data_IF_371605707511
#
_entry.id   IF_371605707511
#
_cell.length_a   1.000
_cell.length_b   1.000
_cell.length_c   1.000
_cell.angle_alpha   90.00
_cell.angle_beta   90.00
_cell.angle_gamma   90.00
#
_symmetry.space_group_name_H-M   'P 1'
#
loop_
_entity.id
_entity.type
_entity.pdbx_description
1 polymer ?
#
# COMPACT_ATOMS: atom_id res chain seq x y z
N UNK A 1 6.40 18.02 27.07
CA UNK A 1 5.34 16.43 26.24
C UNK A 1 5.15 17.10 24.69
N UNK A 2 4.02 18.45 25.01
CA UNK A 2 3.96 18.38 23.30
C UNK A 2 4.37 18.66 22.23
N UNK A 3 5.31 19.13 22.42
CA UNK A 3 6.52 19.38 20.94
C UNK A 3 6.57 17.73 20.11
N UNK A 4 6.75 16.92 21.34
CA UNK A 4 7.49 15.64 20.82
C UNK A 4 6.22 14.63 20.40
N UNK A 5 4.64 14.91 20.92
CA UNK A 5 3.91 14.15 20.25
C UNK A 5 3.27 14.94 19.16
N UNK A 6 3.69 15.97 19.41
CA UNK A 6 3.10 16.89 17.90
C UNK A 6 4.16 16.53 16.35
N UNK A 7 5.55 15.93 16.87
CA UNK A 7 6.10 15.46 15.91
C UNK A 7 6.68 14.53 15.31
N UNK A 8 5.94 13.68 16.75
CA UNK A 8 5.52 11.89 16.22
C UNK A 8 4.32 11.97 14.99
N UNK A 9 3.53 12.79 15.76
CA UNK A 9 2.13 13.19 14.62
C UNK A 9 2.34 13.28 13.14
N UNK A 10 2.76 14.61 13.41
CA UNK A 10 3.63 15.08 11.78
C UNK A 10 4.34 14.05 10.98
N UNK A 11 5.25 13.23 11.68
CA UNK A 11 5.47 12.05 10.48
C UNK A 11 4.90 11.32 10.72
N UNK A 12 3.50 10.68 11.46
CA UNK A 12 3.11 9.26 11.05
C UNK A 12 2.16 10.02 9.85
N UNK A 13 1.90 10.97 9.64
CA UNK A 13 0.87 11.46 8.86
C UNK A 13 2.20 11.66 7.62
N UNK A 14 2.97 12.49 7.71
CA UNK A 14 3.74 12.29 6.91
C UNK A 14 4.05 11.16 6.09
N UNK A 15 4.52 9.89 7.26
CA UNK A 15 4.73 8.50 6.19
C UNK A 15 3.52 7.97 5.79
N UNK A 16 2.17 8.27 6.14
CA UNK A 16 0.79 7.79 5.92
C UNK A 16 0.85 8.13 4.17
N UNK A 17 0.65 9.66 3.83
CA UNK A 17 1.01 10.67 3.03
C UNK A 17 1.63 10.04 1.68
N UNK A 18 2.94 9.58 2.09
CA UNK A 18 3.78 8.48 1.41
C UNK A 18 3.09 7.23 1.00
N UNK A 19 2.44 6.58 1.63
CA UNK A 19 1.94 5.15 1.86
C UNK A 19 0.84 4.97 0.77
N UNK A 20 -0.28 6.35 0.61
CA UNK A 20 -1.35 6.04 0.38
C UNK A 20 -1.39 5.82 -0.99
N UNK A 21 -0.60 6.25 -1.84
CA UNK A 21 -0.70 5.68 -3.47
C UNK A 21 -0.39 4.72 -3.47
N UNK A 22 -0.21 3.85 -2.59
CA UNK A 22 0.48 2.00 -2.40
C UNK A 22 -0.88 1.41 -2.42
N UNK A 23 -2.27 1.80 -1.53
CA UNK A 23 -3.60 1.66 -1.28
C UNK A 23 -4.46 1.59 -2.98
N UNK A 24 -4.18 3.05 -3.40
CA UNK A 24 -5.26 4.09 -3.92
C UNK A 24 -4.75 3.36 -5.31
N UNK A 25 -3.73 3.31 -5.85
CA UNK A 25 -3.10 3.28 -7.24
C UNK A 25 -3.58 1.81 -7.77
N UNK A 26 -3.77 0.62 -7.21
CA UNK A 26 -4.94 -0.12 -7.72
C UNK A 26 -6.21 -0.16 -8.51
N UNK A 27 -6.64 1.01 -7.36
CA UNK A 27 -7.82 1.74 -8.35
C UNK A 27 -8.44 2.92 -9.04
N UNK A 28 -7.08 3.26 -9.41
CA UNK A 28 -6.99 4.95 -9.94
C UNK A 28 -6.53 4.79 -10.92
N UNK A 29 -5.55 3.62 -11.05
CA UNK A 29 -5.02 3.55 -12.53
C UNK A 29 -4.84 2.17 -13.04
N UNK A 30 -5.20 1.86 -14.20
CA UNK A 30 -4.73 0.84 -15.31
C UNK A 30 -3.88 -0.24 -14.81
N UNK A 31 -4.16 -1.04 -14.76
CA UNK A 31 -2.96 -2.09 -14.22
C UNK A 31 -1.81 -2.56 -15.04
N UNK A 32 -2.18 -1.99 -16.18
CA UNK A 32 -0.86 -1.99 -17.02
C UNK A 32 0.27 -1.16 -16.52
N UNK A 33 -0.16 -0.05 -16.02
CA UNK A 33 0.75 1.48 -15.58
C UNK A 33 1.51 0.83 -14.36
N UNK A 34 0.44 0.40 -13.07
CA UNK A 34 0.89 -0.30 -11.95
C UNK A 34 2.42 -1.42 -11.90
N UNK A 35 1.51 -2.14 -13.05
CA UNK A 35 2.43 -3.60 -13.15
C UNK A 35 3.98 -3.05 -13.99
N UNK A 36 3.92 -1.91 -15.08
CA UNK A 36 4.87 -1.59 -15.54
C UNK A 36 5.81 -1.19 -14.83
N UNK A 37 5.16 -0.15 -13.76
CA UNK A 37 6.01 0.73 -12.72
C UNK A 37 7.13 -0.97 -12.00
N UNK A 38 5.95 -1.61 -11.54
CA UNK A 38 6.57 -3.13 -11.28
C UNK A 38 7.28 -3.31 -12.04
N UNK A 39 7.76 -3.78 -12.85
CA UNK A 39 8.46 -4.30 -13.80
C UNK A 39 9.93 -3.74 -14.00
N UNK A 40 9.59 -2.18 -13.93
CA UNK A 40 11.33 -1.76 -13.92
C UNK A 40 11.71 -1.85 -12.51
N UNK A 41 11.18 -2.71 -11.90
CA UNK A 41 11.88 -3.30 -10.35
C UNK A 41 12.54 -4.31 -11.19
N UNK A 42 14.25 -4.05 -10.94
CA UNK A 42 15.81 -4.76 -11.43
C UNK A 42 15.50 -5.99 -10.43
N UNK A 43 14.72 -6.32 -9.62
CA UNK A 43 14.52 -7.68 -9.05
C UNK A 43 13.70 -8.69 -9.55
N UNK A 44 13.40 -8.41 -10.58
CA UNK A 44 12.25 -9.51 -11.09
C UNK A 44 13.26 -11.25 -11.03
N UNK A 45 14.10 -11.07 -11.22
CA UNK A 45 14.90 -12.11 -12.07
C UNK A 45 16.39 -12.71 -11.00
N UNK A 46 16.73 -11.95 -9.70
CA UNK A 46 18.23 -11.89 -9.51
C UNK A 46 18.64 -13.59 -9.11
N UNK A 47 17.47 -14.44 -8.41
CA UNK A 47 18.04 -15.64 -8.19
C UNK A 47 16.50 -16.49 -9.10
N UNK A 48 16.07 -16.46 -10.19
CA UNK A 48 15.24 -17.19 -10.54
C UNK A 48 13.64 -17.56 -9.58
N UNK A 49 13.78 -16.69 -8.42
CA UNK A 49 12.12 -16.33 -7.93
C UNK A 49 11.44 -15.48 -7.99
N UNK A 50 9.66 -15.75 -7.92
CA UNK A 50 9.27 -14.55 -8.12
C UNK A 50 9.35 -13.10 -6.96
N UNK A 51 9.62 -12.16 -7.51
CA UNK A 51 9.68 -11.15 -6.44
C UNK A 51 8.55 -11.14 -5.56
N UNK A 52 8.75 -11.32 -4.48
CA UNK A 52 7.52 -11.15 -3.30
C UNK A 52 6.78 -9.96 -3.22
N UNK A 53 7.50 -8.91 -3.76
CA UNK A 53 7.05 -7.37 -3.86
C UNK A 53 6.36 -7.27 -5.54
N UNK A 54 6.60 -7.58 -6.38
CA UNK A 54 5.58 -7.65 -7.07
C UNK A 54 4.45 -8.87 -7.37
N UNK A 55 4.94 -9.66 -6.46
CA UNK A 55 3.45 -10.62 -6.05
C UNK A 55 2.56 -10.16 -5.04
N UNK A 56 3.06 -8.97 -4.19
CA UNK A 56 2.34 -8.34 -3.35
C UNK A 56 1.50 -7.05 -4.39
N UNK A 57 2.08 -6.62 -5.35
CA UNK A 57 1.35 -5.78 -6.13
C UNK A 57 0.49 -6.43 -7.07
N UNK A 58 0.31 -7.85 -7.61
CA UNK A 58 -0.44 -8.59 -8.10
C UNK A 58 -1.72 -8.66 -7.23
N UNK A 59 -1.34 -8.94 -6.22
CA UNK A 59 -2.20 -8.85 -4.94
C UNK A 59 -3.33 -8.22 -4.69
N UNK A 60 -3.14 -6.58 -4.68
CA UNK A 60 -3.08 -5.73 -4.58
C UNK A 60 -4.31 -5.32 -5.52
N UNK A 61 -3.74 -5.62 -7.07
CA UNK A 61 -4.56 -5.62 -7.84
C UNK A 61 -5.84 -6.93 -8.38
N UNK A 62 -5.72 -7.75 -7.44
CA UNK A 62 -6.83 -8.57 -7.77
C UNK A 62 -7.76 -8.45 -6.50
N UNK A 63 -6.89 -7.65 -5.32
CA UNK A 63 -8.26 -7.09 -4.35
C UNK A 63 -8.97 -5.92 -4.70
N UNK A 64 -8.28 -5.21 -5.53
CA UNK A 64 -9.08 -3.69 -5.83
C UNK A 64 -10.32 -4.39 -7.15
N UNK A 65 -9.84 -5.40 -8.12
CA UNK A 65 -11.32 -5.98 -8.75
C UNK A 65 -12.20 -7.33 -7.83
N UNK A 66 -11.70 -7.15 -6.35
CA UNK A 66 -12.62 -8.39 -5.68
C UNK A 66 -12.55 -9.83 -5.48
N UNK A 67 -10.97 -9.99 -6.07
CA UNK A 67 -10.67 -11.30 -6.18
C UNK A 67 -9.60 -11.60 -4.98
N UNK A 68 -9.89 -11.62 -3.80
CA UNK A 68 -9.19 -11.97 -2.28
C UNK A 68 -8.32 -13.48 -2.67
N UNK A 69 -9.43 -14.32 -3.20
CA UNK A 69 -8.52 -15.37 -3.30
C UNK A 69 -7.64 -15.88 -4.43
N UNK A 70 -7.50 -14.81 -5.26
CA UNK A 70 -6.23 -14.63 -6.37
C UNK A 70 -5.40 -13.85 -5.41
N UNK A 71 -5.37 -12.87 -4.85
CA UNK A 71 -4.53 -12.29 -4.03
C UNK A 71 -3.64 -12.86 -3.31
N UNK A 72 -4.44 -13.98 -2.64
CA UNK A 72 -3.36 -15.18 -1.22
C UNK A 72 -2.66 -15.52 -2.02
N UNK A 73 -3.40 -15.68 -3.48
CA UNK A 73 -2.22 -16.64 -4.55
C UNK A 73 -1.07 -16.09 -5.05
N UNK A 74 -1.25 -15.15 -5.04
CA UNK A 74 0.00 -14.41 -5.33
C UNK A 74 0.72 -14.16 -4.47
N UNK A 75 0.24 -13.69 -3.20
CA UNK A 75 1.14 -13.32 -2.54
C UNK A 75 0.26 -13.55 -0.99
N UNK A 76 0.59 -14.90 0.45
CA UNK A 76 -0.85 -14.39 1.31
C UNK A 76 -0.48 -13.63 2.45
N UNK A 77 0.65 -12.46 2.08
CA UNK A 77 0.85 -11.32 2.82
C UNK A 77 0.21 -10.04 2.58
N UNK A 78 -0.64 -10.35 0.99
CA UNK A 78 -1.48 -9.46 0.70
C UNK A 78 -2.66 -9.16 1.03
N UNK A 79 -3.65 -10.04 1.27
CA UNK A 79 -4.74 -9.20 1.93
C UNK A 79 -4.42 -8.46 3.62
N UNK A 80 -3.41 -9.59 4.45
CA UNK A 80 -3.08 -8.44 5.72
C UNK A 80 -2.59 -7.29 5.93
N UNK A 81 -1.60 -6.93 4.87
CA UNK A 81 -0.81 -5.88 4.31
C UNK A 81 -1.75 -5.12 4.12
N UNK A 82 -2.43 -4.92 3.20
CA UNK A 82 -3.39 -4.27 2.60
C UNK A 82 -4.61 -3.42 3.80
N UNK A 83 -5.01 -4.71 4.32
CA UNK A 83 -5.70 -4.50 5.38
C UNK A 83 -5.80 -3.47 6.45
N UNK A 84 -4.36 -3.35 6.60
CA UNK A 84 -3.60 -2.71 8.07
C UNK A 84 -3.09 -1.26 7.12
N UNK A 85 -2.49 -1.35 5.90
CA UNK A 85 -2.18 0.12 5.27
C UNK A 85 -3.11 0.79 5.00
N UNK A 86 -4.44 0.17 4.74
CA UNK A 86 -5.95 0.50 4.47
C UNK A 86 -6.48 0.73 6.13
N UNK A 87 -6.24 0.22 6.63
CA UNK A 87 -6.93 0.81 8.33
C UNK A 87 -6.05 1.89 8.89
N UNK A 88 -4.70 2.00 8.73
CA UNK A 88 -3.64 3.01 8.91
C UNK A 88 -4.22 4.37 8.61
N UNK A 89 -4.35 4.57 6.78
CA UNK A 89 -4.74 5.71 5.99
C UNK A 89 -6.03 6.36 6.64
N UNK A 90 -7.00 5.21 7.06
CA UNK A 90 -8.28 5.82 7.32
C UNK A 90 -8.06 6.40 8.95
N UNK A 91 -7.12 6.00 9.29
CA UNK A 91 -6.61 6.58 10.81
C UNK A 91 -5.97 8.03 10.80
N UNK A 92 -5.16 8.06 9.57
CA UNK A 92 -4.10 9.26 9.88
C UNK A 92 -5.66 10.28 9.23
N UNK A 93 -6.46 9.72 8.09
CA UNK A 93 -7.34 10.71 7.39
C UNK A 93 -8.01 11.57 8.56
N UNK A 94 -8.77 10.35 9.29
CA UNK A 94 -9.44 10.90 10.56
C UNK A 94 -8.38 11.73 11.57
N UNK A 95 -7.41 11.45 12.02
CA UNK A 95 -6.73 12.26 12.43
C UNK A 95 -6.31 13.74 12.15
N UNK A 96 -6.09 13.65 10.69
CA UNK A 96 -6.18 14.46 9.61
C UNK A 96 -7.50 16.22 9.90
N UNK A 97 -8.46 15.22 9.45
CA UNK A 97 -9.74 16.02 9.32
C UNK A 97 -10.02 16.40 10.76
N UNK A 98 -10.18 15.96 12.13
CA UNK A 98 -10.04 16.35 13.02
C UNK A 98 -9.44 17.35 13.58
N UNK A 99 -7.87 17.65 13.21
CA UNK A 99 -7.67 18.86 13.68
C UNK A 99 -8.19 20.08 12.38
N UNK A 100 -8.46 20.02 11.11
CA UNK A 100 -9.05 21.13 10.89
C UNK A 100 -10.74 21.38 11.56
N UNK A 101 -11.03 20.90 12.42
CA UNK A 101 -11.97 21.49 12.52
C UNK A 101 -11.94 21.74 14.58
#
# INVERSE_FOLDING_TARGET
MTAVRRAFLLAWLAASALLAPVVLAPWVLPEEVVLEAAARCRSQHRNGQPCPLCGMTRGFLSIARGDWSQAERWNPASVPVYLAVAANELAAAAAAIGRRR
#
